data_IF_901055717275
#
_entry.id   IF_901055717275
#
_cell.length_a   1.000
_cell.length_b   1.000
_cell.length_c   1.000
_cell.angle_alpha   90.00
_cell.angle_beta   90.00
_cell.angle_gamma   90.00
#
_symmetry.space_group_name_H-M   'P 1'
#
loop_
_entity.id
_entity.type
_entity.pdbx_description
1 polymer ?
#
# COMPACT_ATOMS: atom_id res chain seq x y z
N UNK A 1 -2.95 2.83 -39.78
CA UNK A 1 -3.89 3.88 -38.69
C UNK A 1 -4.11 2.84 -37.26
N UNK A 2 -3.51 3.25 -35.99
CA UNK A 2 -3.23 2.60 -35.22
C UNK A 2 -4.64 3.10 -34.70
N UNK A 3 -5.35 1.91 -34.43
CA UNK A 3 -6.65 2.32 -33.81
C UNK A 3 -6.21 2.44 -31.85
N UNK A 4 -5.89 3.54 -31.27
CA UNK A 4 -5.97 3.83 -29.90
C UNK A 4 -6.50 3.07 -29.25
N UNK A 5 -6.13 1.70 -28.73
CA UNK A 5 -6.80 1.26 -27.74
C UNK A 5 -7.27 1.77 -26.25
N UNK A 6 -7.17 3.39 -26.05
CA UNK A 6 -7.41 4.21 -24.99
C UNK A 6 -9.08 3.79 -25.00
N UNK A 7 -9.46 3.23 -24.09
CA UNK A 7 -10.50 2.68 -23.43
C UNK A 7 -10.97 3.75 -22.74
N UNK A 8 -12.14 4.97 -23.09
CA UNK A 8 -11.60 6.14 -22.74
C UNK A 8 -12.83 6.23 -20.76
N UNK A 9 -12.59 5.62 -20.48
CA UNK A 9 -13.18 5.01 -18.89
C UNK A 9 -12.44 4.88 -17.37
N UNK A 10 -10.94 5.11 -17.89
CA UNK A 10 -10.16 4.79 -16.65
C UNK A 10 -9.43 5.81 -15.37
N UNK A 11 -9.99 7.42 -16.03
CA UNK A 11 -9.59 8.13 -15.62
C UNK A 11 -10.80 8.53 -14.95
N UNK A 12 -10.76 8.64 -13.47
CA UNK A 12 -11.89 9.18 -12.36
C UNK A 12 -11.72 11.40 -13.04
N UNK A 13 -13.25 11.87 -12.90
CA UNK A 13 -12.92 13.28 -13.17
C UNK A 13 -12.19 13.98 -12.41
N UNK A 14 -11.24 13.31 -10.92
CA UNK A 14 -10.22 13.96 -10.12
C UNK A 14 -9.27 13.91 -10.65
N UNK A 15 -9.25 12.71 -11.31
CA UNK A 15 -7.77 12.86 -12.17
C UNK A 15 -7.41 13.86 -13.61
N UNK A 16 -8.89 14.00 -14.56
CA UNK A 16 -8.84 14.99 -15.30
C UNK A 16 -8.77 16.39 -14.46
N UNK A 17 -8.68 16.72 -13.43
CA UNK A 17 -9.27 17.63 -12.92
C UNK A 17 -7.50 18.29 -12.23
N UNK A 18 -7.20 17.27 -11.95
CA UNK A 18 -5.82 17.44 -11.51
C UNK A 18 -4.83 17.57 -12.89
N UNK A 19 -5.00 17.08 -13.67
CA UNK A 19 -3.95 16.59 -15.22
C UNK A 19 -4.37 17.95 -16.35
N UNK A 20 -5.60 18.31 -16.01
CA UNK A 20 -5.80 19.97 -16.17
C UNK A 20 -5.49 21.23 -16.18
N UNK A 21 -4.45 21.32 -14.61
CA UNK A 21 -3.70 22.08 -14.22
C UNK A 21 -2.31 22.29 -14.38
N UNK A 22 -1.95 20.94 -14.93
CA UNK A 22 -0.46 21.10 -15.48
C UNK A 22 -0.02 21.73 -16.87
N UNK A 23 0.98 21.64 -17.00
CA UNK A 23 1.73 21.98 -18.52
C UNK A 23 0.77 21.39 -20.00
N UNK A 24 1.64 19.86 -19.16
CA UNK A 24 1.20 19.42 -20.14
C UNK A 24 -0.31 17.95 -20.47
N UNK A 25 -1.65 18.46 -20.21
CA UNK A 25 -2.42 17.40 -19.45
C UNK A 25 -2.30 16.22 -20.40
N UNK A 26 -2.19 16.04 -21.88
CA UNK A 26 -2.48 15.15 -22.48
C UNK A 26 -1.02 13.84 -21.77
N UNK A 27 0.10 14.47 -21.44
CA UNK A 27 0.70 13.31 -20.91
C UNK A 27 0.66 12.71 -19.95
N UNK A 28 0.29 13.94 -19.26
CA UNK A 28 -0.01 13.73 -17.59
C UNK A 28 -1.28 12.33 -17.37
N UNK A 29 -2.23 12.44 -18.57
CA UNK A 29 -3.41 11.71 -18.27
C UNK A 29 -2.95 10.32 -18.70
N UNK A 30 -2.04 10.15 -19.83
CA UNK A 30 -1.15 9.28 -20.15
C UNK A 30 -0.36 7.98 -19.40
N UNK A 31 0.18 9.38 -18.59
CA UNK A 31 1.09 8.59 -17.66
C UNK A 31 0.34 7.83 -16.33
N UNK A 32 -0.51 8.67 -15.94
CA UNK A 32 -1.78 7.97 -15.20
C UNK A 32 -2.22 6.61 -15.40
N UNK A 33 -1.68 5.13 -15.07
CA UNK A 33 -1.84 3.83 -15.71
C UNK A 33 -2.14 2.94 -14.06
N UNK A 34 -2.45 1.81 -14.77
CA UNK A 34 -2.67 1.18 -13.47
C UNK A 34 -1.56 0.29 -12.21
N UNK A 35 -0.16 0.75 -12.89
CA UNK A 35 0.94 0.75 -12.34
C UNK A 35 1.32 1.82 -11.31
N UNK A 36 1.09 2.91 -12.05
CA UNK A 36 0.99 4.20 -11.21
C UNK A 36 0.18 4.30 -9.92
N UNK A 37 -1.26 3.84 -10.14
CA UNK A 37 -2.02 3.67 -8.70
C UNK A 37 -1.44 2.30 -7.79
N UNK A 38 -0.74 1.32 -8.37
CA UNK A 38 -0.11 0.36 -7.43
C UNK A 38 0.44 0.76 -6.52
N UNK A 39 2.05 2.00 -7.26
CA UNK A 39 2.76 2.70 -6.58
C UNK A 39 2.14 3.59 -5.57
N UNK A 40 0.74 4.24 -5.85
CA UNK A 40 0.67 5.02 -4.61
C UNK A 40 -0.25 4.44 -3.78
N UNK A 41 -0.80 3.18 -3.77
CA UNK A 41 -1.21 2.24 -2.74
C UNK A 41 -0.56 1.60 -2.14
N UNK A 42 0.48 1.75 -2.74
CA UNK A 42 2.25 0.93 -1.98
C UNK A 42 2.38 1.60 -0.96
N UNK A 43 2.64 3.13 -1.16
CA UNK A 43 2.94 4.17 -0.81
C UNK A 43 1.94 5.03 0.48
N UNK A 44 0.62 4.82 0.39
CA UNK A 44 0.16 4.85 1.39
C UNK A 44 -0.09 3.61 2.22
N UNK A 45 0.41 2.76 2.44
CA UNK A 45 0.46 0.98 2.96
C UNK A 45 1.63 1.55 3.98
N UNK A 46 2.62 2.06 3.17
CA UNK A 46 3.81 2.27 3.86
C UNK A 46 3.99 3.62 4.84
N UNK A 47 3.34 4.88 4.74
CA UNK A 47 3.05 5.41 5.04
C UNK A 47 1.84 5.59 6.62
N UNK A 48 0.99 4.73 6.53
CA UNK A 48 0.53 4.01 7.49
C UNK A 48 1.59 2.68 8.17
N UNK A 49 2.23 2.20 7.95
CA UNK A 49 3.22 1.46 8.32
C UNK A 49 3.81 2.30 9.01
N UNK A 50 4.78 3.75 8.73
CA UNK A 50 5.50 4.28 9.28
C UNK A 50 4.70 4.91 10.71
N UNK A 51 3.61 5.06 10.38
CA UNK A 51 2.91 5.81 11.37
C UNK A 51 2.55 4.53 12.55
N UNK A 52 2.35 3.58 11.86
CA UNK A 52 1.91 2.56 12.99
C UNK A 52 3.72 2.14 14.02
N UNK A 53 4.89 2.75 13.45
CA UNK A 53 6.05 2.13 14.52
C UNK A 53 5.86 2.63 15.48
N UNK A 54 5.76 4.31 15.30
CA UNK A 54 5.69 4.86 16.37
C UNK A 54 4.66 4.21 18.45
N UNK A 55 3.85 3.51 17.74
CA UNK A 55 3.20 2.25 18.78
C UNK A 55 4.01 1.18 18.72
N UNK A 56 4.69 1.04 17.66
CA UNK A 56 5.45 -0.25 17.96
C UNK A 56 6.69 -0.27 19.35
N UNK A 57 7.19 1.28 18.89
CA UNK A 57 8.19 1.65 19.74
C UNK A 57 7.70 1.87 20.92
N UNK A 58 6.61 2.28 21.28
CA UNK A 58 5.78 2.65 22.53
C UNK A 58 5.74 1.58 23.83
N UNK A 59 5.40 0.20 22.74
CA UNK A 59 4.92 -0.99 23.99
C UNK A 59 6.13 -1.87 23.16
N UNK A 60 7.09 -1.62 23.12
CA UNK A 60 8.19 -2.32 23.04
C UNK A 60 8.48 -3.70 22.84
N UNK A 61 7.34 -3.93 21.24
CA UNK A 61 7.35 -4.92 21.46
C UNK A 61 8.28 -5.82 19.95
N UNK A 62 9.90 -6.10 20.54
CA UNK A 62 10.99 -6.10 19.69
C UNK A 62 10.68 -6.75 18.35
N UNK A 63 9.76 -7.80 18.50
CA UNK A 63 9.53 -9.14 17.44
C UNK A 63 8.57 -8.41 16.21
N UNK A 64 7.55 -7.13 16.92
CA UNK A 64 6.70 -6.27 15.54
C UNK A 64 7.65 -5.94 15.07
N UNK A 65 8.76 -5.53 15.89
CA UNK A 65 9.30 -3.86 15.04
C UNK A 65 10.36 -3.97 13.69
N UNK A 66 10.57 -5.71 13.76
CA UNK A 66 11.43 -5.82 12.73
C UNK A 66 10.36 -6.45 11.36
N UNK A 67 9.22 -6.61 11.78
CA UNK A 67 8.40 -7.36 10.83
C UNK A 67 8.06 -5.84 10.33
N UNK A 68 7.68 -4.68 11.14
CA UNK A 68 7.03 -3.63 10.75
C UNK A 68 8.00 -2.58 10.04
N UNK A 69 9.30 -3.01 10.47
CA UNK A 69 10.33 -2.11 9.58
C UNK A 69 10.70 -2.53 8.28
N UNK A 70 10.39 -3.84 8.28
CA UNK A 70 10.57 -4.64 6.79
C UNK A 70 9.32 -4.11 5.78
N UNK A 71 8.35 -3.97 6.32
CA UNK A 71 6.95 -3.67 5.65
C UNK A 71 7.15 -2.12 5.37
N UNK A 72 7.80 -1.15 6.01
CA UNK A 72 7.94 0.02 5.55
C UNK A 72 8.90 0.20 4.34
N UNK A 73 9.61 -0.48 3.88
CA UNK A 73 10.39 -0.11 2.21
C UNK A 73 9.50 -0.53 1.06
N UNK A 74 9.62 0.57 0.08
CA UNK A 74 8.80 0.57 -1.04
C UNK A 74 9.65 -0.28 -2.08
N UNK A 75 10.54 -0.66 -2.12
CA UNK A 75 11.08 -1.70 -3.28
C UNK A 75 10.70 -3.03 -2.34
N UNK A 76 10.73 -3.70 -1.19
CA UNK A 76 10.24 -4.51 -0.40
C UNK A 76 9.11 -5.05 0.02
N UNK A 77 8.20 -3.54 -0.62
CA UNK A 77 6.57 -3.80 -0.09
C UNK A 77 5.89 -4.31 -1.75
N UNK A 78 7.02 -3.42 -2.48
CA UNK A 78 6.21 -3.66 -4.62
C UNK A 78 6.72 -5.15 -4.79
N UNK A 79 7.57 -5.47 -4.28
CA UNK A 79 7.88 -6.68 -4.64
C UNK A 79 7.53 -8.05 -3.88
N UNK A 80 6.92 -7.77 -2.34
CA UNK A 80 6.35 -8.94 -1.84
C UNK A 80 5.21 -8.79 -1.04
N UNK A 81 4.59 -8.05 -1.88
CA UNK A 81 2.80 -7.63 -0.98
C UNK A 81 2.88 -8.88 0.27
N UNK A 82 2.78 -10.15 -0.30
CA UNK A 82 2.14 -11.18 0.24
C UNK A 82 3.35 -11.43 2.16
N UNK A 83 4.61 -10.93 1.92
CA UNK A 83 5.21 -10.77 3.26
C UNK A 83 5.12 -10.00 3.87
N UNK A 84 4.74 -8.84 3.48
CA UNK A 84 4.42 -7.78 3.98
C UNK A 84 2.64 -7.75 5.08
N UNK A 85 1.98 -8.64 3.76
CA UNK A 85 0.64 -9.05 4.38
C UNK A 85 0.72 -9.97 5.66
N UNK A 86 1.98 -10.63 5.70
CA UNK A 86 2.36 -11.95 6.53
C UNK A 86 2.78 -11.72 7.28
N UNK A 87 4.00 -10.17 7.54
CA UNK A 87 4.12 -9.31 8.42
C UNK A 87 3.66 -8.84 9.84
N UNK A 88 2.72 -8.09 9.06
CA UNK A 88 1.23 -7.70 10.27
C UNK A 88 0.71 -9.23 11.00
N UNK A 89 0.35 -10.48 10.19
CA UNK A 89 -0.38 -11.02 10.88
C UNK A 89 0.80 -11.67 12.05
N UNK A 90 1.75 -12.06 11.43
CA UNK A 90 2.70 -12.40 12.69
C UNK A 90 3.02 -11.72 13.63
N UNK A 91 3.13 -10.50 13.57
CA UNK A 91 2.56 -9.27 15.29
C UNK A 91 1.94 -9.80 15.41
N UNK A 92 0.33 -9.52 15.37
CA UNK A 92 -0.98 -10.08 15.71
C UNK A 92 -1.06 -11.31 16.34
N UNK A 93 -0.77 -12.25 15.53
CA UNK A 93 -0.36 -13.79 16.15
C UNK A 93 0.11 -14.12 17.90
N UNK A 94 1.48 -12.73 17.82
CA UNK A 94 2.75 -12.97 18.56
C UNK A 94 1.86 -12.49 19.95
N UNK A 95 0.66 -11.45 19.65
CA UNK A 95 -0.01 -10.65 20.92
C UNK A 95 -0.82 -11.78 21.29
N UNK A 96 -1.84 -12.62 20.59
CA UNK A 96 -2.39 -13.59 20.82
C UNK A 96 -2.09 -14.79 21.69
N UNK A 97 -1.12 -15.38 21.59
CA UNK A 97 -0.06 -16.51 21.72
C UNK A 97 0.40 -16.02 23.20
N UNK A 98 0.77 -15.10 23.43
CA UNK A 98 1.11 -14.28 24.54
C UNK A 98 -0.10 -14.01 25.69
N UNK A 99 -1.10 -14.03 24.86
CA UNK A 99 -2.85 -13.61 25.90
C UNK A 99 -2.50 -12.36 26.09
N UNK A 100 -1.90 -11.38 25.43
CA UNK A 100 -1.92 -10.28 26.03
C UNK A 100 -2.22 -8.89 25.21
N UNK A 101 -3.37 -7.93 25.62
CA UNK A 101 -3.73 -6.74 25.05
C UNK A 101 -2.86 -7.02 23.37
N UNK A 102 -3.83 -6.75 22.38
CA UNK A 102 -2.89 -6.30 20.85
C UNK A 102 -2.99 -4.71 20.96
N UNK A 103 -2.19 -4.05 21.12
CA UNK A 103 -2.31 -2.24 20.73
C UNK A 103 -2.38 -2.02 19.40
N UNK A 104 -1.81 -2.87 18.46
CA UNK A 104 -1.68 -2.39 17.30
C UNK A 104 -3.02 -3.63 16.96
N UNK A 105 -3.91 -4.26 16.93
CA UNK A 105 -4.72 -5.17 16.48
C UNK A 105 -5.83 -3.74 15.30
N UNK A 106 -6.11 -3.08 15.81
CA UNK A 106 -6.40 -1.82 14.14
C UNK A 106 -5.82 -1.99 13.54
N UNK A 107 -4.28 -1.65 13.90
CA UNK A 107 -3.51 -0.94 12.38
C UNK A 107 -2.93 -1.95 11.70
N UNK A 108 -2.82 -3.07 12.65
CA UNK A 108 -2.11 -4.36 11.01
C UNK A 108 -3.35 -4.52 10.69
N UNK A 109 -4.81 -4.56 11.49
CA UNK A 109 -6.10 -4.87 10.21
C UNK A 109 -6.21 -3.96 8.94
N UNK A 110 -5.99 -3.02 9.76
CA UNK A 110 -6.28 -1.56 7.81
C UNK A 110 -4.72 -1.98 7.49
N UNK A 111 -3.60 -2.39 7.78
CA UNK A 111 -2.43 -2.49 6.50
C UNK A 111 -2.83 -3.81 6.18
N UNK A 112 -3.09 -5.13 7.04
CA UNK A 112 -3.71 -6.41 5.67
C UNK A 112 -4.49 -5.68 5.00
N UNK A 113 -5.71 -5.15 5.26
CA UNK A 113 -7.03 -4.59 4.20
C UNK A 113 -6.26 -3.65 2.58
N UNK A 114 -5.24 -2.87 3.12
CA UNK A 114 -4.44 -2.06 2.46
C UNK A 114 -2.92 -2.60 1.56
N UNK A 115 -2.76 -3.67 2.00
CA UNK A 115 -1.58 -4.75 1.44
C UNK A 115 -2.70 -5.41 0.56
N UNK A 116 -3.74 -6.17 0.75
CA UNK A 116 -4.85 -6.81 0.22
C UNK A 116 -5.25 -6.25 -1.28
N UNK A 117 -5.34 -4.18 -1.12
CA UNK A 117 -5.85 -3.76 -2.01
C UNK A 117 -4.58 -4.19 -3.41
N UNK A 118 -3.77 -3.39 -2.78
CA UNK A 118 -1.85 -3.42 -3.31
C UNK A 118 -2.56 -4.71 -4.14
N UNK A 119 -2.25 -5.73 -3.60
CA UNK A 119 -2.21 -7.66 -4.38
C UNK A 119 -3.65 -7.15 -5.67
N UNK A 120 -4.21 -6.45 -5.22
CA UNK A 120 -5.43 -6.90 -5.91
C UNK A 120 -5.03 -5.64 -7.46
N UNK A 121 -4.54 -4.78 -7.00
CA UNK A 121 -4.29 -3.99 -8.26
C UNK A 121 -2.99 -4.32 -9.16
N UNK A 122 -2.25 -5.54 -8.23
CA UNK A 122 -0.51 -6.09 -9.06
C UNK A 122 -1.26 -6.79 -9.98
N UNK A 123 -2.38 -7.71 -10.01
CA UNK A 123 -3.19 -9.04 -10.56
C UNK A 123 -3.59 -8.33 -11.90
N UNK A 124 -4.39 -7.00 -12.03
CA UNK A 124 -4.59 -6.43 -12.72
C UNK A 124 -3.94 -5.51 -13.51
N UNK A 125 -2.17 -5.39 -13.29
CA UNK A 125 -1.27 -5.46 -14.13
C UNK A 125 -0.99 -6.78 -15.43
N UNK A 126 -0.65 -5.93 -16.55
CA UNK A 126 -0.85 -6.89 -18.12
C UNK A 126 0.61 -6.69 -18.26
#
# INVERSE_FOLDING_TARGET
MIKTLVNPALLSPEIKAICGKTDFPPLCESSVNTSSVLVLAIQASINATKAALATVEEVAADDCQELYDDSRDIATVNTNLSAAMTDYSTCNDGFEEAGEPNPLADVGDKLTKMVSNCLAISTLLK
#
